data_IF_559217858238
#
_entry.id   IF_559217858238
#
_cell.length_a   1.000
_cell.length_b   1.000
_cell.length_c   1.000
_cell.angle_alpha   90.00
_cell.angle_beta   90.00
_cell.angle_gamma   90.00
#
_symmetry.space_group_name_H-M   'P 1'
#
loop_
_entity.id
_entity.type
_entity.pdbx_description
1 polymer ?
#
# COMPACT_ATOMS: atom_id res chain seq x y z
N UNK A 1 -22.69 -4.59 24.53
CA UNK A 1 -21.86 -3.61 25.10
C UNK A 1 -20.38 -4.05 24.37
N UNK A 2 -20.31 -3.10 22.75
CA UNK A 2 -18.81 -3.36 22.52
C UNK A 2 -17.42 -3.31 23.45
N UNK A 3 -17.04 -4.63 23.28
CA UNK A 3 -15.80 -4.45 24.39
C UNK A 3 -14.42 -3.35 23.73
N UNK A 4 -14.59 -3.00 22.69
CA UNK A 4 -13.72 -2.10 21.97
C UNK A 4 -14.72 -1.06 21.73
N UNK A 5 -14.00 0.44 22.02
CA UNK A 5 -14.34 1.70 21.98
C UNK A 5 -14.61 1.87 20.53
N UNK A 6 -15.23 3.17 20.15
CA UNK A 6 -15.51 3.64 18.55
C UNK A 6 -14.60 2.98 18.00
N UNK A 7 -14.97 2.35 16.67
CA UNK A 7 -13.20 2.33 15.82
C UNK A 7 -12.78 3.59 15.04
N UNK A 8 -11.66 3.96 15.83
CA UNK A 8 -10.72 4.77 15.12
C UNK A 8 -10.65 4.43 13.61
N UNK A 9 -10.49 5.43 12.43
CA UNK A 9 -10.61 5.44 11.46
C UNK A 9 -9.12 5.44 11.09
N UNK A 10 -8.59 4.63 10.89
CA UNK A 10 -6.83 4.38 10.36
C UNK A 10 -7.02 4.72 8.76
N UNK A 11 -6.01 5.88 8.89
CA UNK A 11 -5.45 6.12 7.66
C UNK A 11 -4.27 5.33 7.02
N UNK A 12 -4.97 4.72 5.79
CA UNK A 12 -3.74 3.71 4.61
C UNK A 12 -3.25 4.61 3.97
N UNK A 13 -1.85 4.37 3.50
CA UNK A 13 -1.25 4.81 2.23
C UNK A 13 -0.99 3.51 1.78
N UNK A 14 -1.29 3.51 0.85
CA UNK A 14 -0.78 2.53 -0.38
C UNK A 14 0.46 2.80 -1.30
N UNK A 15 0.88 2.00 -1.27
CA UNK A 15 2.44 2.69 -2.48
C UNK A 15 2.48 1.52 -3.17
N UNK A 16 2.04 1.68 -4.88
CA UNK A 16 2.02 0.54 -5.25
C UNK A 16 0.75 0.21 -5.93
N UNK A 17 0.26 0.75 -7.58
CA UNK A 17 -1.41 0.17 -7.43
C UNK A 17 -1.22 -1.04 -8.64
N UNK A 18 0.04 -1.96 -8.53
CA UNK A 18 -0.19 -3.24 -9.25
C UNK A 18 -1.20 -4.04 -8.79
N UNK A 19 -1.11 -5.29 -9.20
CA UNK A 19 -2.62 -6.39 -8.32
C UNK A 19 -2.65 -6.23 -7.47
N UNK A 20 -1.30 -6.60 -6.55
CA UNK A 20 -1.10 -6.77 -5.46
C UNK A 20 -1.80 -6.05 -4.30
N UNK A 21 -1.12 -4.12 -4.66
CA UNK A 21 -1.48 -3.37 -4.10
C UNK A 21 -2.84 -3.26 -4.08
N UNK A 22 -3.59 -2.89 -5.27
CA UNK A 22 -4.48 -2.75 -5.66
C UNK A 22 -5.62 -3.95 -4.70
N UNK A 23 -5.54 -5.17 -4.64
CA UNK A 23 -6.17 -6.02 -4.11
C UNK A 23 -6.19 -5.93 -2.26
N UNK A 24 -5.02 -5.56 -1.81
CA UNK A 24 -4.62 -4.49 -0.90
C UNK A 24 -5.49 -3.77 0.01
N UNK A 25 -5.83 -2.39 -1.13
CA UNK A 25 -6.60 -1.34 -0.78
C UNK A 25 -7.71 -1.67 -1.18
N UNK A 26 -7.99 -2.54 -1.65
CA UNK A 26 -9.96 -3.08 -1.90
C UNK A 26 -10.21 -3.53 -0.72
N UNK A 27 -9.81 -4.31 0.02
CA UNK A 27 -9.97 -5.40 0.64
C UNK A 27 -10.28 -4.49 2.03
N UNK A 28 -8.96 -3.38 2.43
CA UNK A 28 -8.88 -2.27 3.20
C UNK A 28 -10.09 -1.54 2.94
N UNK A 29 -10.33 -1.13 2.29
CA UNK A 29 -11.31 -0.18 1.36
C UNK A 29 -12.91 -0.51 2.03
N UNK A 30 -13.15 -1.81 2.19
CA UNK A 30 -14.81 -2.45 2.82
C UNK A 30 -14.91 -1.93 3.86
N UNK A 31 -13.84 -1.96 4.53
CA UNK A 31 -14.04 -1.91 6.42
C UNK A 31 -13.51 -0.28 6.86
N UNK A 32 -12.95 0.68 5.95
CA UNK A 32 -11.98 1.60 6.13
C UNK A 32 -12.47 2.68 5.48
N UNK A 33 -12.87 4.01 5.31
CA UNK A 33 -13.24 5.05 4.23
C UNK A 33 -11.69 5.52 4.13
N UNK A 34 -10.44 5.28 4.86
CA UNK A 34 -9.49 6.32 4.82
C UNK A 34 -8.31 5.50 4.35
N UNK A 35 -8.37 4.73 3.38
CA UNK A 35 -7.58 4.18 2.09
C UNK A 35 -7.28 5.37 1.04
N UNK A 36 -6.13 5.57 0.59
CA UNK A 36 -4.84 5.99 -0.30
C UNK A 36 -4.11 5.25 -0.91
N UNK A 37 -3.88 5.84 -2.13
CA UNK A 37 -3.63 4.66 -3.34
C UNK A 37 -2.65 5.55 -4.32
N UNK A 38 -1.43 5.32 -4.62
CA UNK A 38 -0.54 6.27 -5.04
C UNK A 38 0.66 4.97 -6.04
N UNK A 39 0.59 5.55 -7.02
CA UNK A 39 1.76 4.58 -8.10
C UNK A 39 2.90 5.91 -8.82
N UNK A 40 4.01 5.17 -9.04
CA UNK A 40 4.69 5.83 -9.91
C UNK A 40 3.80 6.38 -11.33
N UNK A 41 3.22 5.69 -11.77
CA UNK A 41 2.68 5.27 -13.49
C UNK A 41 1.68 6.12 -13.31
N UNK A 42 1.96 7.54 -13.41
CA UNK A 42 1.01 8.43 -13.15
C UNK A 42 -0.33 8.39 -14.38
N UNK A 43 -0.37 7.42 -15.62
CA UNK A 43 -1.54 6.84 -16.51
C UNK A 43 -2.23 5.88 -15.80
N UNK A 44 -1.53 5.24 -14.82
CA UNK A 44 -2.34 4.11 -14.04
C UNK A 44 -2.88 5.08 -13.08
N UNK A 45 -2.93 6.21 -12.51
CA UNK A 45 -3.38 7.07 -11.90
C UNK A 45 -4.38 7.39 -12.12
N UNK A 46 -4.08 8.21 -13.40
CA UNK A 46 -5.58 8.83 -14.10
C UNK A 46 -6.37 8.04 -14.74
N UNK A 47 -6.19 6.66 -14.98
CA UNK A 47 -7.04 5.06 -15.13
C UNK A 47 -8.31 5.55 -14.27
N UNK A 48 -7.15 5.14 -12.88
CA UNK A 48 -7.81 4.43 -11.91
C UNK A 48 -8.85 5.39 -11.32
N UNK A 49 -8.80 6.60 -11.24
CA UNK A 49 -9.05 8.21 -10.72
C UNK A 49 -10.40 7.97 -11.88
N UNK A 50 -9.95 8.49 -13.17
CA UNK A 50 -11.60 8.23 -14.34
C UNK A 50 -12.66 7.58 -14.09
N UNK A 51 -11.81 5.79 -13.96
CA UNK A 51 -12.70 4.82 -14.70
C UNK A 51 -13.15 3.72 -13.60
N UNK A 52 -12.19 3.88 -12.12
CA UNK A 52 -12.39 3.05 -10.92
C UNK A 52 -12.44 1.43 -11.50
N UNK A 53 -11.09 1.45 -12.62
CA UNK A 53 -10.88 0.17 -12.92
C UNK A 53 -9.22 -0.07 -13.23
N UNK A 54 -8.49 -1.10 -13.20
CA UNK A 54 -7.35 -1.37 -13.52
C UNK A 54 -7.64 -2.43 -14.56
N UNK A 55 -6.53 -1.09 -15.26
CA UNK A 55 -6.46 -1.75 -17.10
C UNK A 55 -5.99 -2.43 -17.53
N UNK A 56 -5.22 -3.30 -16.62
CA UNK A 56 -4.37 -5.03 -16.86
C UNK A 56 -4.97 -5.74 -16.02
N UNK A 57 -4.73 -5.57 -14.64
CA UNK A 57 -5.27 -6.60 -13.71
C UNK A 57 -7.19 -6.11 -12.69
N UNK A 58 -8.19 -7.05 -13.15
CA UNK A 58 -9.19 -7.58 -13.07
C UNK A 58 -10.04 -6.23 -13.71
N UNK A 59 -9.64 -6.45 -14.81
CA UNK A 59 -10.71 -5.08 -16.00
C UNK A 59 -11.77 -5.33 -15.87
N UNK A 60 -12.79 -6.38 -15.40
CA UNK A 60 -14.63 -6.50 -14.83
C UNK A 60 -14.22 -6.01 -13.51
N UNK A 61 -13.45 -5.54 -12.86
CA UNK A 61 -13.51 -4.99 -11.14
C UNK A 61 -12.98 -4.05 -10.74
N UNK A 62 -14.46 -3.23 -10.69
CA UNK A 62 -14.39 -1.95 -9.66
C UNK A 62 -13.51 -1.74 -8.59
N UNK A 63 -12.50 -0.45 -8.01
CA UNK A 63 -12.03 -0.66 -7.35
C UNK A 63 -12.81 0.04 -6.01
N UNK A 64 -12.61 -0.17 -5.21
CA UNK A 64 -14.28 0.02 -4.03
C UNK A 64 -13.71 1.76 -4.05
N UNK A 65 -15.08 2.46 -3.99
CA UNK A 65 -14.92 3.88 -3.82
C UNK A 65 -14.31 4.84 -2.82
N UNK A 66 -13.97 4.12 -1.67
CA UNK A 66 -13.34 4.58 -0.46
C UNK A 66 -11.71 4.79 -0.79
N UNK A 67 -11.21 4.52 -2.21
CA UNK A 67 -10.18 4.34 -2.31
C UNK A 67 -9.65 5.81 -3.00
N UNK A 68 -9.04 6.82 -2.33
CA UNK A 68 -8.42 7.53 -2.54
C UNK A 68 -7.72 7.65 -3.41
N UNK A 69 -7.44 8.10 -4.51
CA UNK A 69 -6.45 8.08 -5.91
C UNK A 69 -5.22 9.29 -5.05
N UNK A 70 -4.00 8.89 -4.80
CA UNK A 70 -3.17 10.31 -4.81
C UNK A 70 -2.28 10.36 -6.10
N UNK A 71 -2.71 11.46 -6.74
CA UNK A 71 -1.58 11.61 -7.30
C UNK A 71 -0.07 12.47 -7.24
N UNK A 72 0.21 13.44 -6.02
CA UNK A 72 1.17 13.44 -5.44
C UNK A 72 1.50 12.92 -4.44
N UNK A 73 2.47 12.46 -4.18
CA UNK A 73 2.83 12.60 -2.82
C UNK A 73 3.29 13.89 -1.86
N UNK A 74 2.15 14.39 -0.87
CA UNK A 74 2.82 15.74 -0.58
C UNK A 74 3.05 15.41 1.26
N UNK A 75 3.31 16.23 2.08
CA UNK A 75 3.88 16.36 3.45
C UNK A 75 2.50 15.77 4.17
N UNK A 76 2.54 14.74 4.41
CA UNK A 76 1.47 14.32 5.36
C UNK A 76 2.10 12.63 6.28
N UNK A 77 1.23 12.74 7.46
CA UNK A 77 1.26 11.46 8.34
C UNK A 77 0.22 10.48 8.16
N UNK A 78 0.35 9.29 8.17
CA UNK A 78 -0.77 8.01 8.37
C UNK A 78 -0.33 7.75 8.88
N UNK A 79 -1.98 6.84 10.02
CA UNK A 79 -1.36 5.75 10.12
C UNK A 79 -0.65 4.10 9.72
N UNK A 80 -0.38 4.30 8.80
CA UNK A 80 0.10 3.14 8.14
C UNK A 80 0.60 3.24 6.71
N UNK A 81 1.39 2.68 6.23
CA UNK A 81 1.82 2.83 4.71
C UNK A 81 2.11 1.61 4.62
N UNK A 82 1.99 0.96 3.25
CA UNK A 82 2.03 0.13 2.82
C UNK A 82 2.77 -0.14 1.55
N UNK A 83 3.60 -0.95 1.04
CA UNK A 83 4.61 -0.85 0.07
C UNK A 83 4.51 -1.74 -0.08
N UNK A 84 4.19 -1.84 -1.89
CA UNK A 84 3.75 -2.64 -2.87
C UNK A 84 4.32 -3.06 -3.91
N UNK A 85 5.02 -2.39 -4.36
CA UNK A 85 6.61 -2.57 -5.23
C UNK A 85 6.63 -3.05 -5.67
N UNK A 86 7.49 -3.89 -7.04
CA UNK A 86 8.48 -4.50 -7.23
C UNK A 86 9.91 -4.20 -6.59
N UNK A 87 10.28 -5.42 -5.89
CA UNK A 87 11.11 -5.07 -5.13
C UNK A 87 12.60 -4.23 -5.23
N UNK A 88 12.41 -4.39 -6.60
CA UNK A 88 13.95 -3.45 -7.55
C UNK A 88 14.05 -2.21 -7.31
N UNK A 89 12.38 -1.61 -7.15
CA UNK A 89 11.98 0.08 -7.14
C UNK A 89 12.08 0.42 -5.64
N UNK A 90 11.94 -0.81 -4.61
CA UNK A 90 11.65 -0.16 -2.82
C UNK A 90 12.56 0.91 -2.73
N UNK A 91 13.74 0.87 -2.77
CA UNK A 91 15.03 2.04 -2.54
C UNK A 91 14.28 3.13 -2.73
N UNK A 92 14.35 3.16 -4.05
CA UNK A 92 14.32 4.57 -5.19
C UNK A 92 12.58 5.44 -4.17
N UNK A 93 11.73 4.23 -3.83
CA UNK A 93 10.51 4.97 -3.48
C UNK A 93 10.17 4.87 -2.02
N UNK A 94 11.11 4.55 -1.33
CA UNK A 94 11.39 4.78 -0.17
C UNK A 94 12.28 6.34 0.28
N UNK A 95 13.22 6.66 -0.60
CA UNK A 95 13.83 7.71 -0.62
C UNK A 95 12.81 9.05 -1.10
N UNK A 96 12.08 8.50 -2.04
CA UNK A 96 11.14 9.76 -2.31
C UNK A 96 10.01 9.85 -1.65
N UNK A 97 9.37 8.65 -0.47
CA UNK A 97 8.29 9.19 0.89
C UNK A 97 9.44 9.61 1.76
N UNK A 98 10.59 9.80 2.29
CA UNK A 98 10.87 10.37 2.79
C UNK A 98 11.32 12.05 2.60
N UNK A 99 11.99 12.30 0.84
CA UNK A 99 12.13 13.56 0.18
C UNK A 99 10.95 14.19 0.41
N UNK A 100 9.57 13.45 0.01
CA UNK A 100 8.12 14.01 0.03
C UNK A 100 7.75 14.35 2.00
N UNK A 101 8.09 13.94 2.78
CA UNK A 101 8.73 13.86 4.45
C UNK A 101 6.77 13.40 4.58
N UNK A 102 6.77 12.12 3.47
CA UNK A 102 5.76 11.24 4.43
C UNK A 102 5.40 10.39 5.20
N UNK A 103 4.87 10.35 6.30
CA UNK A 103 5.35 9.38 7.38
C UNK A 103 4.21 8.69 7.99
N UNK A 104 4.49 7.95 8.93
CA UNK A 104 3.36 6.92 9.28
C UNK A 104 4.41 6.39 10.65
N UNK A 105 3.19 5.89 11.39
CA UNK A 105 3.14 5.37 12.51
C UNK A 105 3.55 3.82 12.40
N UNK A 106 3.26 3.18 11.05
CA UNK A 106 3.46 1.34 11.24
C UNK A 106 4.16 1.59 9.37
N UNK A 107 5.00 1.25 9.18
CA UNK A 107 5.21 0.60 8.27
C UNK A 107 5.15 -0.50 7.65
N UNK A 108 4.58 -0.87 6.49
CA UNK A 108 4.27 -2.38 6.10
C UNK A 108 5.00 -2.57 4.60
N UNK A 109 5.77 -4.09 4.58
CA UNK A 109 6.08 -4.30 3.17
C UNK A 109 5.56 -5.37 2.94
N UNK A 110 4.91 -5.04 1.69
CA UNK A 110 4.35 -6.71 0.91
C UNK A 110 4.57 -6.55 -0.42
N UNK A 111 6.26 -6.11 -0.36
CA UNK A 111 7.33 -6.34 -1.59
C UNK A 111 7.64 -7.72 -1.13
N UNK A 112 8.12 -8.33 -2.44
CA UNK A 112 8.68 -10.00 -2.11
C UNK A 112 10.22 -9.97 -2.96
N UNK A 113 11.03 -10.61 -2.10
CA UNK A 113 12.56 -10.26 -2.53
C UNK A 113 13.52 -9.62 -1.96
N UNK A 114 14.75 -9.68 -2.02
CA UNK A 114 16.32 -9.14 -2.22
C UNK A 114 16.08 -7.97 -2.80
N UNK A 115 16.91 -7.26 -2.27
CA UNK A 115 17.39 -5.82 -3.44
C UNK A 115 18.95 -7.28 -4.41
N UNK A 116 18.83 -7.32 -5.72
CA UNK A 116 20.11 -8.21 -6.41
C UNK A 116 21.08 -7.43 -6.47
N UNK A 117 21.21 -6.22 -6.18
CA UNK A 117 22.76 -5.10 -5.88
C UNK A 117 23.65 -5.36 -4.98
N UNK A 118 22.84 -5.31 -3.76
CA UNK A 118 23.34 -5.29 -2.52
C UNK A 118 23.19 -6.63 -1.16
N UNK A 119 22.30 -6.88 -1.94
CA UNK A 119 21.61 -8.51 -1.24
C UNK A 119 20.92 -7.55 0.08
N UNK A 120 20.26 -6.33 0.02
CA UNK A 120 19.29 -5.90 1.37
C UNK A 120 17.66 -6.16 1.55
N UNK A 121 17.90 -6.64 3.06
CA UNK A 121 16.42 -7.13 2.91
C UNK A 121 15.19 -5.66 2.87
N UNK A 122 14.33 -6.27 2.88
CA UNK A 122 13.37 -4.79 2.67
C UNK A 122 13.19 -4.06 4.23
N UNK A 123 13.33 -4.54 5.42
CA UNK A 123 13.76 -3.94 6.41
C UNK A 123 14.90 -3.12 7.01
N UNK A 124 16.19 -3.29 5.92
CA UNK A 124 17.18 -2.56 5.93
C UNK A 124 17.39 -1.66 4.90
N UNK A 125 16.67 -1.61 3.69
CA UNK A 125 16.21 -0.35 3.05
C UNK A 125 15.01 0.60 3.67
N UNK A 126 14.06 0.33 4.20
CA UNK A 126 13.41 0.92 4.99
C UNK A 126 13.87 1.35 6.56
N UNK A 127 14.94 1.30 6.84
CA UNK A 127 15.25 2.07 7.89
C UNK A 127 15.17 3.25 7.78
N UNK A 128 16.04 4.19 6.38
CA UNK A 128 15.60 5.49 6.75
C UNK A 128 14.13 6.02 7.31
N UNK A 129 13.18 5.60 6.98
CA UNK A 129 11.63 5.42 7.01
C UNK A 129 11.53 5.80 8.55
N UNK A 130 12.09 4.71 9.55
CA UNK A 130 11.91 4.23 11.01
C UNK A 130 12.03 5.39 11.65
N UNK A 131 11.28 5.63 12.37
CA UNK A 131 12.03 6.82 13.82
C UNK A 131 11.56 5.39 15.22
N UNK A 132 11.93 5.85 15.66
CA UNK A 132 12.30 4.56 17.45
C UNK A 132 10.79 4.35 17.63
N UNK A 133 9.74 5.54 17.52
CA UNK A 133 8.29 4.87 18.13
C UNK A 133 7.91 4.19 16.95
N UNK A 134 8.49 4.34 15.38
CA UNK A 134 7.49 3.83 14.30
C UNK A 134 7.88 2.17 14.31
N UNK A 135 6.76 1.40 13.78
CA UNK A 135 7.44 -0.22 13.65
C UNK A 135 7.01 -0.47 11.99
N UNK A 136 8.32 -1.55 11.88
CA UNK A 136 8.10 -2.39 10.81
C UNK A 136 7.44 -3.59 10.70
N UNK A 137 6.45 -4.40 9.57
CA UNK A 137 6.03 -5.44 9.52
C UNK A 137 6.17 -5.87 7.79
N UNK A 138 6.53 -6.91 7.66
CA UNK A 138 6.96 -7.94 6.80
C UNK A 138 5.48 -8.70 6.66
N UNK A 139 4.71 -7.94 5.21
CA UNK A 139 3.45 -8.66 4.90
C UNK A 139 4.02 -10.02 3.88
N UNK A 140 3.99 -11.33 4.46
CA UNK A 140 3.98 -12.27 3.67
C UNK A 140 3.04 -13.56 3.60
N UNK A 141 2.94 -14.52 2.30
CA UNK A 141 1.82 -15.31 2.34
C UNK A 141 1.40 -15.92 1.14
N UNK A 142 1.21 -17.01 1.53
CA UNK A 142 0.84 -17.90 -0.14
C UNK A 142 -0.85 -17.70 -0.80
N UNK A 143 -0.86 -15.80 -0.93
CA UNK A 143 -2.11 -15.15 -1.43
C UNK A 143 -1.67 -14.67 -2.80
N UNK A 144 -2.69 -14.85 -3.51
CA UNK A 144 -2.99 -14.58 -4.93
C UNK A 144 -3.72 -13.35 -4.91
N UNK A 145 -3.67 -12.32 -5.93
CA UNK A 145 -3.70 -11.06 -5.65
C UNK A 145 -5.56 -11.16 -6.42
N UNK A 146 -5.68 -11.89 -7.50
CA UNK A 146 -7.15 -11.88 -7.86
C UNK A 146 -7.78 -12.48 -6.84
N UNK A 147 -8.00 -13.36 -6.16
CA UNK A 147 -8.84 -14.27 -5.05
C UNK A 147 -8.78 -13.10 -4.05
N UNK A 148 -7.94 -12.72 -3.44
CA UNK A 148 -7.91 -11.46 -2.65
C UNK A 148 -9.05 -10.17 -3.12
N UNK A 149 -8.63 -9.82 -4.55
CA UNK A 149 -9.82 -9.29 -5.13
C UNK A 149 -11.11 -9.25 -5.00
N UNK A 150 -11.41 -10.69 -5.26
CA UNK A 150 -12.66 -11.21 -5.65
C UNK A 150 -13.19 -11.05 -3.49
N UNK A 151 -12.70 -10.85 -2.71
CA UNK A 151 -13.20 -11.28 -1.25
C UNK A 151 -12.74 -12.75 -0.79
N UNK A 152 -11.94 -13.70 -1.50
CA UNK A 152 -12.16 -14.94 -0.53
C UNK A 152 -11.19 -15.04 0.37
N UNK A 153 -11.40 -15.82 1.52
CA UNK A 153 -10.77 -15.79 2.45
C UNK A 153 -8.47 -15.95 1.88
N UNK A 154 -7.83 -15.44 2.83
CA UNK A 154 -6.35 -15.79 2.16
C UNK A 154 -5.90 -15.78 3.59
N UNK A 155 -4.48 -16.35 3.48
CA UNK A 155 -3.31 -16.63 4.58
C UNK A 155 -2.50 -15.58 4.11
N UNK A 156 -1.77 -15.01 5.27
CA UNK A 156 -0.54 -14.04 4.95
C UNK A 156 0.03 -14.10 6.81
#
# INVERSE_FOLDING_TARGET
MSLYGPKKNVSFLIIGGGAWGLSLANTLARINPDVFLWDGDRKLLDSLNKNRVHPLFCPDTKIHQNIKIVVDLIERKYDAICFVTPFQVLEAVVQLVRKKKVTADHYICASKGIDISNLQLAHEIMKPLLSEEASFVQLSGPSFAYEVMQGLPTAV
#
